data_IF_439628922662
#
_entry.id   IF_439628922662
#
_cell.length_a   1.000
_cell.length_b   1.000
_cell.length_c   1.000
_cell.angle_alpha   90.00
_cell.angle_beta   90.00
_cell.angle_gamma   90.00
#
_symmetry.space_group_name_H-M   'P 1'
#
loop_
_entity.id
_entity.type
_entity.pdbx_description
1 polymer ?
#
# COMPACT_ATOMS: atom_id res chain seq x y z
N UNK A 1 14.12 -19.48 -34.15
CA UNK A 1 13.34 -18.82 -33.59
C UNK A 1 12.88 -19.29 -32.05
N UNK A 2 14.04 -19.91 -31.61
CA UNK A 2 14.15 -20.02 -30.06
C UNK A 2 14.62 -18.75 -29.04
N UNK A 3 15.73 -18.09 -29.66
CA UNK A 3 16.54 -17.25 -28.70
C UNK A 3 15.56 -15.66 -28.37
N UNK A 4 14.43 -15.37 -29.74
CA UNK A 4 13.75 -14.41 -29.11
C UNK A 4 12.46 -14.79 -27.53
N UNK A 5 12.28 -15.92 -27.53
CA UNK A 5 11.20 -16.63 -26.45
C UNK A 5 11.78 -16.12 -25.37
N UNK A 6 12.88 -16.99 -25.60
CA UNK A 6 13.77 -17.06 -24.06
C UNK A 6 14.35 -15.35 -23.46
N UNK A 7 14.61 -14.68 -24.31
CA UNK A 7 14.51 -13.33 -23.70
C UNK A 7 13.62 -12.93 -22.75
N UNK A 8 12.36 -12.98 -23.87
CA UNK A 8 10.91 -12.41 -23.04
C UNK A 8 10.33 -13.04 -22.17
N UNK A 9 11.03 -14.45 -21.76
CA UNK A 9 10.34 -15.23 -20.72
C UNK A 9 11.89 -14.44 -19.58
N UNK A 10 12.34 -14.48 -19.70
CA UNK A 10 13.68 -14.25 -18.98
C UNK A 10 13.15 -12.85 -18.17
N UNK A 11 12.30 -11.76 -18.88
CA UNK A 11 12.24 -10.68 -18.64
C UNK A 11 10.61 -10.88 -17.96
N UNK A 12 10.00 -11.52 -18.65
CA UNK A 12 8.64 -11.70 -17.67
C UNK A 12 8.90 -12.43 -16.18
N UNK A 13 10.03 -13.02 -15.86
CA UNK A 13 10.69 -14.01 -14.80
C UNK A 13 11.18 -12.44 -13.75
N UNK A 14 12.06 -11.87 -14.53
CA UNK A 14 12.32 -10.60 -13.66
C UNK A 14 11.33 -9.71 -13.53
N UNK A 15 10.49 -9.25 -13.92
CA UNK A 15 9.10 -8.41 -13.82
C UNK A 15 8.26 -9.18 -12.71
N UNK A 16 7.77 -10.38 -12.31
CA UNK A 16 7.34 -11.27 -11.38
C UNK A 16 8.09 -10.93 -10.15
N UNK A 17 9.43 -11.21 -10.06
CA UNK A 17 9.89 -11.28 -8.84
C UNK A 17 10.17 -9.54 -8.42
N UNK A 18 10.56 -8.65 -9.45
CA UNK A 18 9.77 -7.00 -9.28
C UNK A 18 8.45 -6.73 -8.71
N UNK A 19 7.56 -7.26 -9.35
CA UNK A 19 6.23 -7.50 -8.49
C UNK A 19 6.38 -8.24 -7.20
N UNK A 20 6.36 -9.22 -7.15
CA UNK A 20 6.85 -9.99 -5.54
C UNK A 20 7.33 -9.06 -4.43
N UNK A 21 8.64 -8.15 -5.14
CA UNK A 21 9.45 -7.22 -3.79
C UNK A 21 8.32 -6.08 -4.10
N UNK A 22 7.95 -5.19 -5.00
CA UNK A 22 6.87 -4.05 -4.70
C UNK A 22 5.61 -4.18 -4.03
N UNK A 23 4.96 -5.87 -4.03
CA UNK A 23 4.24 -6.49 -3.35
C UNK A 23 4.68 -6.64 -1.30
N UNK A 24 5.24 -7.08 -1.71
CA UNK A 24 5.93 -7.62 0.00
C UNK A 24 6.14 -6.72 0.82
N UNK A 25 7.02 -5.70 0.48
CA UNK A 25 7.68 -4.83 0.83
C UNK A 25 6.63 -3.34 1.73
N UNK A 26 5.71 -2.82 0.89
CA UNK A 26 4.82 -2.19 1.24
C UNK A 26 3.81 -2.90 2.30
N UNK A 27 3.45 -4.15 1.83
CA UNK A 27 2.30 -4.85 2.48
C UNK A 27 2.88 -5.41 3.91
N UNK A 28 4.17 -5.84 4.07
CA UNK A 28 4.53 -6.06 4.84
C UNK A 28 5.13 -4.40 6.52
N UNK A 29 5.41 -3.70 5.48
CA UNK A 29 5.32 -2.35 6.55
C UNK A 29 3.70 -2.09 6.51
N UNK A 30 3.04 -1.98 6.06
CA UNK A 30 1.48 -1.24 6.41
C UNK A 30 0.43 -2.02 7.61
N UNK A 31 1.36 -3.44 7.50
CA UNK A 31 0.75 -5.08 7.95
C UNK A 31 0.98 -5.30 9.68
N UNK A 32 2.18 -5.30 9.40
CA UNK A 32 3.18 -5.68 10.97
C UNK A 32 3.81 -4.54 11.27
N UNK A 33 4.56 -3.50 10.52
CA UNK A 33 5.05 -2.91 11.35
C UNK A 33 3.44 -1.69 12.65
N UNK A 34 2.80 -1.71 12.10
CA UNK A 34 1.94 -0.67 12.68
C UNK A 34 1.34 -1.46 14.25
N UNK A 35 1.44 -2.77 13.68
CA UNK A 35 1.03 -3.64 15.22
C UNK A 35 1.73 -3.39 16.16
N UNK A 36 3.25 -3.46 15.94
CA UNK A 36 4.47 -3.10 16.98
C UNK A 36 4.15 -2.18 17.32
N UNK A 37 4.29 -0.66 17.17
CA UNK A 37 3.76 0.73 17.85
C UNK A 37 2.64 0.86 18.76
N UNK A 38 1.42 0.03 18.58
CA UNK A 38 0.15 -0.29 19.12
C UNK A 38 0.42 -0.23 20.82
N UNK A 39 1.42 -1.06 21.29
CA UNK A 39 1.83 -1.54 22.72
C UNK A 39 2.19 0.12 23.57
N UNK A 40 3.42 0.40 22.71
CA UNK A 40 3.84 1.56 22.82
C UNK A 40 2.77 3.09 22.54
N UNK A 41 2.26 3.05 22.04
CA UNK A 41 1.17 4.57 21.99
C UNK A 41 0.34 4.18 22.40
N UNK A 42 -0.29 2.98 23.02
CA UNK A 42 -1.23 3.08 24.05
C UNK A 42 -0.54 3.34 25.87
N UNK A 43 0.72 2.87 25.91
CA UNK A 43 0.92 3.26 26.92
C UNK A 43 1.22 4.88 27.23
N UNK A 44 2.14 5.13 25.98
CA UNK A 44 2.31 6.65 26.02
C UNK A 44 1.10 7.95 25.88
N UNK A 45 0.37 7.35 25.34
CA UNK A 45 -1.34 8.44 24.96
C UNK A 45 -2.28 7.74 25.81
N UNK A 46 -2.57 6.59 26.90
CA UNK A 46 -3.48 6.09 27.46
C UNK A 46 -4.45 6.00 26.82
N UNK A 47 -4.76 5.64 25.36
CA UNK A 47 -5.47 5.00 24.74
C UNK A 47 -5.89 3.63 24.97
N UNK A 48 -7.38 3.51 24.67
CA UNK A 48 -8.00 2.20 24.65
C UNK A 48 -7.31 1.45 23.43
N UNK A 49 -7.16 -0.18 23.93
CA UNK A 49 -6.46 -1.15 22.76
C UNK A 49 -7.49 -1.19 21.10
N UNK A 50 -9.06 -1.46 22.28
CA UNK A 50 -10.02 -1.21 20.92
C UNK A 50 -10.03 0.07 19.84
N UNK A 51 -10.54 1.46 20.37
CA UNK A 51 -10.39 2.39 19.58
C UNK A 51 -8.87 2.94 19.16
N UNK A 52 -7.90 2.31 19.33
CA UNK A 52 -6.81 2.16 18.39
C UNK A 52 -6.80 1.08 17.23
N UNK A 53 -7.73 -0.03 17.78
CA UNK A 53 -7.48 -1.01 17.05
C UNK A 53 -8.72 -0.81 15.93
N UNK A 54 -9.70 0.12 15.89
CA UNK A 54 -10.73 0.85 15.26
C UNK A 54 -9.87 1.73 14.08
N UNK A 55 -8.52 1.81 13.84
CA UNK A 55 -7.36 2.30 13.03
C UNK A 55 -7.43 1.67 11.68
N UNK A 56 -7.60 0.22 11.65
CA UNK A 56 -7.52 -0.72 10.77
C UNK A 56 -8.33 -1.14 10.30
N UNK A 57 -9.83 -0.94 10.81
CA UNK A 57 -10.91 -1.06 10.40
C UNK A 57 -11.41 0.13 9.74
N UNK A 58 -11.03 1.42 10.12
CA UNK A 58 -11.28 2.54 9.09
C UNK A 58 -10.59 2.55 8.38
N UNK A 59 -9.54 2.60 8.17
CA UNK A 59 -8.43 2.29 7.10
C UNK A 59 -8.62 1.44 5.97
N UNK A 60 -9.16 0.29 6.46
CA UNK A 60 -9.53 -1.07 5.35
C UNK A 60 -10.52 -0.40 4.82
N UNK A 61 -11.70 -0.08 5.76
CA UNK A 61 -13.06 0.21 4.82
C UNK A 61 -12.51 1.70 3.94
N UNK A 62 -11.94 2.79 4.02
CA UNK A 62 -11.39 3.67 2.86
C UNK A 62 -10.87 3.06 2.00
N UNK A 63 -9.78 1.72 2.08
CA UNK A 63 -8.93 1.38 1.20
C UNK A 63 -10.15 0.16 0.28
N UNK A 64 -10.95 0.07 0.68
CA UNK A 64 -12.26 -1.04 0.21
C UNK A 64 -13.18 0.28 -0.99
N UNK A 65 -12.89 1.57 0.02
CA UNK A 65 -14.13 2.17 -1.03
C UNK A 65 -13.26 3.30 -1.96
N UNK A 66 -12.13 3.34 -1.55
CA UNK A 66 -10.83 3.64 -2.68
C UNK A 66 -10.84 2.77 -4.16
N UNK A 67 -10.16 1.32 -3.48
CA UNK A 67 -10.30 0.40 -4.72
C UNK A 67 -10.55 0.53 -5.90
N UNK A 68 -12.09 0.93 -6.05
CA UNK A 68 -12.88 0.74 -7.50
C UNK A 68 -12.27 2.43 -8.18
N UNK A 69 -12.25 3.35 -7.59
CA UNK A 69 -12.02 4.42 -8.28
C UNK A 69 -9.93 4.62 -8.58
N UNK A 70 -9.41 3.89 -7.88
CA UNK A 70 -7.91 3.60 -8.18
C UNK A 70 -7.70 2.87 -9.46
N UNK A 71 -8.78 1.65 -9.48
CA UNK A 71 -8.68 0.81 -10.18
C UNK A 71 -9.16 1.47 -11.73
N UNK A 72 -10.04 2.05 -11.86
CA UNK A 72 -10.57 3.09 -13.25
C UNK A 72 -9.35 4.25 -13.44
N UNK A 73 -8.56 4.55 -12.28
CA UNK A 73 -7.51 5.31 -12.44
C UNK A 73 -6.31 5.19 -13.66
N UNK A 74 -6.03 3.55 -13.32
CA UNK A 74 -4.56 2.89 -13.42
C UNK A 74 -5.18 2.71 -15.51
N UNK A 75 -6.10 2.54 -16.32
CA UNK A 75 -6.63 2.77 -17.07
C UNK A 75 -6.29 4.06 -18.61
N UNK A 76 -6.24 5.02 -17.08
CA UNK A 76 -6.19 6.63 -17.96
C UNK A 76 -4.95 7.35 -17.63
N UNK A 77 -4.32 6.83 -16.57
CA UNK A 77 -3.40 8.05 -15.73
C UNK A 77 -1.75 6.87 -16.28
N UNK A 78 -0.31 7.69 -16.64
CA UNK A 78 0.90 7.14 -16.67
C UNK A 78 0.92 5.92 -15.46
N UNK A 79 1.21 4.69 -15.08
CA UNK A 79 1.46 4.17 -14.48
C UNK A 79 2.35 3.85 -13.57
N UNK A 80 3.22 4.60 -14.00
CA UNK A 80 4.51 5.72 -13.39
C UNK A 80 4.18 6.61 -12.34
N UNK A 81 3.37 7.29 -12.62
CA UNK A 81 2.69 8.67 -11.70
C UNK A 81 2.18 7.89 -10.40
N UNK A 82 0.91 6.59 -10.73
CA UNK A 82 0.26 6.52 -10.17
C UNK A 82 1.20 5.69 -8.73
N UNK A 83 1.75 4.81 -9.13
CA UNK A 83 2.76 4.07 -7.72
C UNK A 83 3.68 5.20 -7.16
N UNK A 84 4.20 6.56 -7.99
CA UNK A 84 4.59 7.24 -7.13
C UNK A 84 4.16 7.84 -6.13
N UNK A 85 2.67 8.42 -6.16
CA UNK A 85 1.86 8.78 -5.60
C UNK A 85 1.45 7.82 -4.45
N UNK A 86 1.19 6.19 -4.86
CA UNK A 86 1.16 5.48 -3.68
C UNK A 86 1.96 5.81 -2.77
N UNK A 87 3.67 5.63 -3.26
CA UNK A 87 4.86 5.90 -2.47
C UNK A 87 4.72 6.73 -1.84
N UNK A 88 4.73 7.76 -2.28
CA UNK A 88 4.62 9.39 -1.25
C UNK A 88 3.73 9.39 -0.33
N UNK A 89 2.40 8.63 -0.72
CA UNK A 89 1.11 9.06 0.52
C UNK A 89 1.25 7.68 1.52
N UNK A 90 1.59 6.27 1.12
CA UNK A 90 2.50 5.65 2.29
C UNK A 90 3.49 5.79 3.19
N UNK A 91 4.60 6.17 2.54
CA UNK A 91 5.92 7.13 3.12
C UNK A 91 5.70 7.77 3.94
N UNK A 92 4.52 9.23 3.36
CA UNK A 92 4.47 10.53 3.88
C UNK A 92 3.88 10.14 5.30
N UNK A 93 2.33 9.43 4.93
CA UNK A 93 2.30 9.07 5.89
C UNK A 93 2.57 8.39 7.02
N UNK A 94 3.34 7.58 6.60
CA UNK A 94 4.27 7.22 7.42
C UNK A 94 5.22 8.26 8.85
N UNK A 95 5.59 9.22 7.94
CA UNK A 95 6.27 10.27 8.64
C UNK A 95 5.09 10.98 9.75
N UNK A 96 3.80 11.53 8.84
CA UNK A 96 2.93 11.85 10.13
C UNK A 96 2.22 11.19 11.18
N UNK A 97 3.29 10.06 11.18
CA UNK A 97 2.58 8.94 12.22
C UNK A 97 3.20 9.43 13.39
N UNK A 98 4.20 9.96 13.48
CA UNK A 98 5.26 10.94 14.50
C UNK A 98 4.80 12.02 15.10
N UNK A 99 3.49 12.46 14.27
CA UNK A 99 3.18 13.94 14.79
C UNK A 99 1.74 13.75 15.23
N UNK A 100 0.99 12.79 15.30
CA UNK A 100 -0.03 12.18 15.50
C UNK A 100 -0.29 12.21 17.47
N UNK A 101 -0.60 13.09 17.74
CA UNK A 101 -0.99 13.19 19.49
C UNK A 101 -2.44 12.87 19.91
N UNK A 102 -3.49 12.52 18.59
CA UNK A 102 -5.11 12.21 19.11
C UNK A 102 -5.46 11.01 18.01
N UNK A 103 -6.42 10.20 18.97
CA UNK A 103 -7.02 9.35 18.03
C UNK A 103 -7.70 9.75 17.03
N UNK A 104 -8.17 10.25 16.32
CA UNK A 104 -8.45 11.03 15.33
C UNK A 104 -7.63 11.13 13.90
N UNK A 105 -6.28 11.93 14.28
CA UNK A 105 -5.27 11.85 13.51
C UNK A 105 -4.93 10.48 13.26
N UNK A 106 -4.32 9.80 14.14
CA UNK A 106 -4.38 8.71 14.21
C UNK A 106 -5.37 8.04 12.86
N UNK A 107 -6.23 8.03 13.09
CA UNK A 107 -7.53 7.53 11.91
C UNK A 107 -7.13 8.20 10.80
N UNK A 108 -6.73 9.35 10.46
CA UNK A 108 -6.77 10.22 8.89
C UNK A 108 -5.51 9.38 8.81
N UNK A 109 -4.54 9.54 9.19
CA UNK A 109 -3.27 9.29 8.46
C UNK A 109 -3.14 7.73 8.42
N UNK A 110 -3.62 6.98 8.89
CA UNK A 110 -3.90 5.22 8.75
C UNK A 110 -4.66 5.17 7.92
N UNK A 111 -5.84 5.73 7.27
CA UNK A 111 -6.71 5.53 6.06
C UNK A 111 -5.62 6.37 5.01
N UNK A 112 -4.80 7.35 5.23
CA UNK A 112 -4.01 7.97 4.20
C UNK A 112 -3.17 6.59 3.27
N UNK A 113 -1.95 6.25 4.76
CA UNK A 113 -1.59 4.71 4.44
C UNK A 113 -1.80 3.75 4.11
N UNK A 114 -2.95 3.06 4.10
CA UNK A 114 -3.57 1.97 4.02
C UNK A 114 -4.43 2.67 1.85
N UNK A 115 -4.77 3.58 2.12
CA UNK A 115 -4.91 3.59 0.30
C UNK A 115 -3.69 3.60 -0.34
N UNK A 116 -2.63 4.39 0.16
CA UNK A 116 -1.49 4.40 -0.86
C UNK A 116 -0.39 2.77 -0.72
N UNK A 117 -0.77 1.63 0.34
CA UNK A 117 -0.63 0.76 0.31
C UNK A 117 -1.54 -0.03 -0.67
N UNK A 118 -3.09 0.35 -0.87
CA UNK A 118 -3.47 -0.40 -1.59
C UNK A 118 -3.47 -0.33 -3.52
N UNK A 119 -3.38 1.23 -3.63
CA UNK A 119 -2.43 0.94 -4.91
C UNK A 119 -1.13 0.56 -5.23
N UNK A 120 -0.47 0.60 -4.37
CA UNK A 120 1.21 0.21 -4.77
C UNK A 120 0.72 -1.74 -4.53
N UNK A 121 0.11 -2.37 -3.87
CA UNK A 121 0.20 -3.78 -3.69
C UNK A 121 -1.43 -4.46 -4.16
N UNK A 122 -2.64 -3.71 -3.65
CA UNK A 122 -3.41 -4.45 -3.66
C UNK A 122 -4.06 -4.45 -5.30
N UNK A 123 -3.95 -3.40 -5.78
CA UNK A 123 -4.81 -3.16 -7.55
C UNK A 123 -3.58 -2.71 -8.61
N UNK A 124 -2.12 -2.69 -7.99
CA UNK A 124 -1.23 -2.18 -8.92
C UNK A 124 -0.54 -3.20 -9.70
N UNK A 125 -0.51 -4.60 -8.45
CA UNK A 125 0.55 -5.79 -8.81
C UNK A 125 -0.15 -6.40 -10.07
N UNK A 126 -1.80 -7.00 -10.09
CA UNK A 126 -2.63 -7.74 -10.73
C UNK A 126 -2.32 -6.42 -12.27
N UNK A 127 -2.51 -5.64 -12.47
CA UNK A 127 -2.80 -4.45 -13.44
C UNK A 127 -1.33 -4.42 -13.92
N UNK A 128 -0.22 -4.77 -13.58
CA UNK A 128 1.49 -4.40 -14.38
C UNK A 128 1.48 -5.64 -14.78
N UNK A 129 1.02 -6.74 -13.94
CA UNK A 129 1.22 -8.58 -14.78
C UNK A 129 0.68 -8.77 -15.85
N UNK A 130 -0.92 -8.21 -16.22
CA UNK A 130 -2.15 -8.26 -17.09
C UNK A 130 -0.88 -7.63 -18.38
N UNK A 131 -0.80 -6.41 -18.07
CA UNK A 131 -0.46 -5.16 -19.00
C UNK A 131 1.17 -5.91 -19.41
N UNK A 132 2.01 -6.55 -19.04
CA UNK A 132 3.11 -7.35 -19.89
C UNK A 132 2.77 -8.67 -19.87
N UNK A 133 1.83 -9.39 -20.02
CA UNK A 133 1.61 -10.37 -20.37
C UNK A 133 0.55 -10.76 -21.26
N UNK A 134 -0.11 -9.73 -21.64
CA UNK A 134 -0.83 -9.43 -23.14
C UNK A 134 -0.01 -8.67 -24.13
#
# INVERSE_FOLDING_TARGET
MSTINKKKIQKGWMMLIVCMLIQAVPFCIASNIQPLFISSVIQEHGFSLTGFSLIFTIGTIVSAIAGPFIGSLFGKVNLKAIYTVGAVLCGGGFMLFSYCNTLPMFYGVAAIVQVGAAIMSGIGVPILINAWFD
#
